data_IF_549222146572
#
_entry.id   IF_549222146572
#
_cell.length_a   1.000
_cell.length_b   1.000
_cell.length_c   1.000
_cell.angle_alpha   90.00
_cell.angle_beta   90.00
_cell.angle_gamma   90.00
#
_symmetry.space_group_name_H-M   'P 1'
#
loop_
_entity.id
_entity.type
_entity.pdbx_description
1 polymer ?
#
# COMPACT_ATOMS: atom_id res chain seq x y z
N UNK A 1 -0.63 -20.17 -10.85
CA UNK A 1 -0.33 -18.73 -10.51
C UNK A 1 -1.24 -18.20 -9.84
N UNK A 2 -0.39 -18.06 -8.71
CA UNK A 2 -1.09 -17.07 -7.91
C UNK A 2 -1.54 -15.39 -7.42
N UNK A 3 -1.20 -14.64 -9.13
CA UNK A 3 -0.71 -13.42 -8.87
C UNK A 3 -2.68 -12.84 -8.51
N UNK A 4 -2.53 -12.07 -7.36
CA UNK A 4 -3.23 -10.62 -7.59
C UNK A 4 -3.07 -9.66 -7.75
N UNK A 5 -4.28 -8.79 -7.78
CA UNK A 5 -4.22 -7.43 -8.06
C UNK A 5 -5.24 -6.78 -6.26
N UNK A 6 -4.17 -5.91 -5.84
CA UNK A 6 -5.14 -5.37 -4.77
C UNK A 6 -4.92 -3.96 -4.42
N UNK A 7 -6.26 -3.41 -4.56
CA UNK A 7 -6.52 -1.61 -4.26
C UNK A 7 -6.84 -1.19 -3.11
N UNK A 8 -5.61 -0.13 -2.64
CA UNK A 8 -5.65 0.07 -0.75
C UNK A 8 -5.74 1.43 -0.95
N UNK A 9 -6.01 2.00 0.18
CA UNK A 9 -5.93 3.29 0.43
C UNK A 9 -5.29 3.04 1.88
N UNK A 10 -3.66 3.45 1.53
CA UNK A 10 -3.19 3.61 2.66
C UNK A 10 -2.85 5.21 3.34
N UNK A 11 -3.25 5.21 4.79
CA UNK A 11 -2.89 6.82 4.95
C UNK A 11 -2.02 6.52 5.90
N UNK A 12 -0.78 7.69 5.72
CA UNK A 12 0.53 7.26 6.83
C UNK A 12 0.56 8.60 7.89
N UNK A 13 0.62 8.14 9.31
CA UNK A 13 0.64 9.38 9.80
C UNK A 13 1.80 10.12 10.01
N UNK A 14 1.57 10.96 10.44
CA UNK A 14 3.14 12.23 10.06
C UNK A 14 4.28 11.28 10.46
N UNK A 15 4.46 10.65 11.50
CA UNK A 15 5.97 10.00 12.02
C UNK A 15 6.58 9.20 10.62
N UNK A 16 5.59 8.84 9.94
CA UNK A 16 5.94 7.18 8.76
C UNK A 16 5.88 8.20 7.68
N UNK A 17 5.13 9.48 7.20
CA UNK A 17 5.21 10.12 5.64
C UNK A 17 6.98 9.99 5.30
N UNK A 18 7.85 10.23 5.99
CA UNK A 18 8.94 10.06 5.55
C UNK A 18 9.65 9.11 5.53
N UNK A 19 9.00 8.06 5.75
CA UNK A 19 9.68 6.24 5.78
C UNK A 19 9.31 5.72 4.40
N UNK A 20 10.73 4.92 3.73
CA UNK A 20 10.37 4.87 2.31
C UNK A 20 9.56 3.35 2.53
N UNK A 21 7.98 3.30 3.45
CA UNK A 21 7.73 2.09 3.19
C UNK A 21 6.96 1.35 1.96
N UNK A 22 6.92 1.77 1.17
CA UNK A 22 6.33 1.24 0.03
C UNK A 22 7.30 0.70 -0.58
N UNK A 23 8.47 1.13 -1.00
CA UNK A 23 10.19 0.79 -1.25
C UNK A 23 9.94 -0.16 -0.77
N UNK A 24 10.14 -0.26 0.60
CA UNK A 24 10.72 -1.56 1.57
C UNK A 24 9.96 -2.65 1.15
N UNK A 25 8.48 -2.60 1.09
CA UNK A 25 7.49 -3.71 0.68
C UNK A 25 8.11 -4.51 -0.34
N UNK A 26 7.99 -3.37 -1.47
CA UNK A 26 8.15 -3.93 -2.88
C UNK A 26 9.74 -4.92 -3.09
N UNK A 27 10.60 -4.34 -2.02
CA UNK A 27 11.75 -5.49 -2.32
C UNK A 27 11.84 -6.54 -1.56
N UNK A 28 11.07 -6.05 -0.06
CA UNK A 28 11.18 -7.24 0.88
C UNK A 28 9.98 -8.68 0.48
N UNK A 29 9.05 -8.33 -0.41
CA UNK A 29 8.08 -9.13 -0.31
C UNK A 29 7.57 -9.13 -2.72
N UNK A 30 8.36 -8.52 -3.11
CA UNK A 30 8.61 -9.02 -3.98
C UNK A 30 7.44 -8.54 -4.97
N UNK A 31 7.09 -7.30 -4.38
CA UNK A 31 5.29 -7.14 -5.21
C UNK A 31 5.55 -5.56 -5.64
N UNK A 32 4.93 -5.85 -6.83
CA UNK A 32 5.06 -4.57 -7.79
C UNK A 32 3.45 -3.23 -7.59
N UNK A 33 4.03 -2.41 -7.40
CA UNK A 33 2.98 -1.36 -6.99
C UNK A 33 2.83 -0.49 -7.76
N UNK A 34 1.51 0.24 -8.07
CA UNK A 34 1.42 1.29 -8.92
C UNK A 34 0.34 2.68 -8.16
N UNK A 35 0.92 3.73 -7.76
CA UNK A 35 0.25 5.14 -7.19
C UNK A 35 -1.01 5.11 -8.11
N UNK A 36 -1.86 4.96 -7.76
CA UNK A 36 -2.92 5.78 -8.72
C UNK A 36 -3.13 6.89 -8.48
N UNK A 37 -3.11 7.75 -7.05
CA UNK A 37 -3.00 8.72 -6.26
C UNK A 37 -2.55 8.79 -5.02
N UNK A 38 -1.97 10.31 -4.93
CA UNK A 38 -0.91 10.86 -3.80
C UNK A 38 -1.83 11.93 -3.35
N UNK A 39 -1.93 12.43 -1.76
CA UNK A 39 -2.12 13.42 -1.41
C UNK A 39 -1.12 13.38 -0.21
N UNK A 40 -0.22 14.34 -0.04
CA UNK A 40 0.56 14.43 0.78
C UNK A 40 0.58 16.42 1.65
N UNK A 41 0.76 15.97 2.97
CA UNK A 41 0.82 17.56 3.43
C UNK A 41 1.42 17.11 4.53
N UNK A 42 1.93 18.07 4.92
CA UNK A 42 2.67 18.19 6.50
C UNK A 42 2.47 17.31 7.17
N UNK A 43 1.49 16.66 7.53
CA UNK A 43 0.49 16.02 8.84
C UNK A 43 0.17 14.44 8.40
N UNK A 44 0.24 14.39 7.14
CA UNK A 44 -0.90 13.19 6.71
C UNK A 44 -0.34 12.78 5.36
N UNK A 45 0.35 11.65 4.85
CA UNK A 45 0.08 10.95 3.54
C UNK A 45 -1.31 10.08 3.49
N UNK A 46 -1.73 10.15 1.85
CA UNK A 46 -2.70 8.82 1.75
C UNK A 46 -2.10 9.55 0.53
N UNK A 47 -2.58 7.32 0.25
CA UNK A 47 -1.81 7.19 -1.60
C UNK A 47 -3.30 6.07 -1.69
N UNK A 48 -3.55 6.45 -2.76
CA UNK A 48 -4.56 5.03 -3.68
C UNK A 48 -3.33 4.62 -4.47
N UNK A 49 -3.16 2.84 -4.20
CA UNK A 49 -2.30 2.20 -4.53
C UNK A 49 -2.73 0.77 -5.09
N UNK A 50 -2.22 0.44 -6.06
CA UNK A 50 -2.36 -0.69 -6.25
C UNK A 50 -0.99 -2.01 -6.44
N UNK A 51 -1.17 -3.10 -5.66
CA UNK A 51 -0.45 -4.13 -5.21
C UNK A 51 -0.29 -4.91 -6.20
N UNK A 52 0.69 -6.05 -6.60
CA UNK A 52 0.20 -6.51 -7.85
C UNK A 52 1.89 -8.00 -7.16
N UNK A 53 1.20 -9.06 -6.68
CA UNK A 53 2.07 -10.02 -6.87
C UNK A 53 1.62 -11.44 -6.52
N UNK A 54 2.36 -12.43 -5.72
CA UNK A 54 1.60 -13.11 -5.39
C UNK A 54 0.65 -13.06 -4.18
N UNK A 55 -0.63 -14.06 -3.36
CA UNK A 55 -1.64 -13.28 -2.96
C UNK A 55 -0.77 -13.37 -1.25
N UNK A 56 -0.11 -14.60 -0.94
CA UNK A 56 0.33 -14.40 0.19
C UNK A 56 1.75 -13.26 0.52
N UNK A 57 2.36 -12.96 -0.55
CA UNK A 57 3.14 -12.19 -0.17
C UNK A 57 2.52 -10.67 -0.47
N UNK A 58 1.24 -10.44 -1.77
CA UNK A 58 0.60 -9.12 -1.46
C UNK A 58 0.31 -8.91 0.40
N UNK A 59 0.12 -10.15 1.22
CA UNK A 59 -0.87 -9.96 2.70
C UNK A 59 -0.11 -10.10 3.01
N UNK A 60 1.51 -10.21 3.11
CA UNK A 60 2.24 -9.96 3.98
C UNK A 60 2.51 -8.59 3.81
N UNK A 61 2.90 -7.98 3.10
CA UNK A 61 3.41 -6.35 2.69
C UNK A 61 2.47 -6.14 3.37
N UNK A 62 0.59 -6.13 3.29
CA UNK A 62 0.06 -5.23 4.21
C UNK A 62 0.14 -5.38 5.55
N UNK A 63 0.30 -6.57 6.34
CA UNK A 63 0.50 -6.93 7.38
C UNK A 63 1.71 -6.13 8.21
N UNK A 64 2.76 -5.86 7.30
CA UNK A 64 4.12 -5.18 7.23
C UNK A 64 3.73 -3.38 7.92
N UNK A 65 3.22 -3.05 6.89
CA UNK A 65 2.51 -2.03 6.61
C UNK A 65 1.77 -1.23 7.75
N UNK A 66 0.66 -2.64 8.51
CA UNK A 66 -0.48 -2.02 9.42
C UNK A 66 0.43 -2.20 10.94
N UNK A 67 1.35 -3.09 10.74
CA UNK A 67 2.50 -3.23 12.04
C UNK A 67 3.33 -1.81 12.38
N UNK A 68 3.61 -1.36 11.08
CA UNK A 68 4.51 0.11 11.38
C UNK A 68 3.43 1.34 11.31
N UNK A 69 1.93 1.18 11.38
CA UNK A 69 0.94 1.91 12.04
C UNK A 69 0.34 2.94 10.66
N UNK A 70 0.42 1.60 9.52
CA UNK A 70 -0.39 2.46 8.22
C UNK A 70 -1.55 2.19 8.56
N UNK A 71 -2.57 2.71 8.10
CA UNK A 71 -3.42 2.62 8.40
C UNK A 71 -4.03 2.21 6.89
N UNK A 72 -4.74 1.09 6.76
CA UNK A 72 -4.36 0.02 5.17
C UNK A 72 -6.06 -0.27 4.74
N UNK A 73 -6.99 0.78 3.91
CA UNK A 73 -7.96 0.72 4.12
C UNK A 73 -8.44 -0.75 2.54
N UNK A 74 -8.98 -1.67 2.79
CA UNK A 74 -9.08 -2.20 1.18
C UNK A 74 -10.16 -1.62 0.06
N UNK A 75 -9.83 -1.19 -1.10
CA UNK A 75 -11.12 -0.48 -1.98
C UNK A 75 -11.55 -2.25 -2.60
N UNK A 76 -13.19 -2.43 -1.60
CA UNK A 76 -13.85 -3.59 -2.25
C UNK A 76 -14.63 -3.36 -3.72
N UNK A 77 -14.62 -1.82 -4.13
CA UNK A 77 -15.03 -1.44 -5.08
C UNK A 77 -14.21 -1.19 -6.31
N UNK A 78 -14.04 -2.25 -7.15
CA UNK A 78 -13.76 -1.15 -8.53
C UNK A 78 -14.19 0.27 -8.97
N UNK A 79 -13.68 1.29 -8.87
CA UNK A 79 -14.53 2.46 -9.06
C UNK A 79 -14.10 2.17 -10.76
N UNK A 80 -15.26 2.38 -11.32
CA UNK A 80 -14.91 2.13 -12.86
C UNK A 80 -14.99 3.57 -13.44
N UNK A 81 -13.59 4.23 -13.77
CA UNK A 81 -13.66 5.68 -14.21
C UNK A 81 -13.89 5.55 -15.50
#
# INVERSE_FOLDING_TARGET
MSGVKKKLDLIFPEELVKEPLIHDVSIKYGIVFNIRRAKVTETVGELLIEFEGKKDEVEKAITYLKRKGVKVEPLTHDIVE
#
